data_IF_581625364990
#
_entry.id   IF_581625364990
#
_cell.length_a   1.000
_cell.length_b   1.000
_cell.length_c   1.000
_cell.angle_alpha   90.00
_cell.angle_beta   90.00
_cell.angle_gamma   90.00
#
_symmetry.space_group_name_H-M   'P 1'
#
loop_
_entity.id
_entity.type
_entity.pdbx_description
1 polymer ?
#
# COMPACT_ATOMS: atom_id res chain seq x y z
N UNK A 1 1.57 -1.39 -4.31
CA UNK A 1 2.89 -2.33 -4.67
C UNK A 1 2.59 -3.24 -4.33
N UNK A 2 1.79 -3.63 -2.92
CA UNK A 2 1.98 -4.92 -2.18
C UNK A 2 1.12 -6.12 -2.66
N UNK A 3 0.37 -5.52 -3.30
CA UNK A 3 -0.67 -6.70 -4.44
C UNK A 3 0.17 -7.44 -5.30
N UNK A 4 0.87 -6.17 -6.05
CA UNK A 4 1.43 -6.99 -7.64
C UNK A 4 2.29 -7.55 -6.85
N UNK A 5 3.40 -7.30 -5.94
CA UNK A 5 4.35 -8.48 -5.21
C UNK A 5 3.93 -9.30 -5.47
N UNK A 6 2.90 -9.58 -4.58
CA UNK A 6 2.07 -11.09 -4.14
C UNK A 6 1.62 -11.84 -5.46
N UNK A 7 1.10 -10.64 -6.36
CA UNK A 7 0.56 -11.35 -7.45
C UNK A 7 1.76 -12.16 -8.30
N UNK A 8 3.01 -11.75 -8.51
CA UNK A 8 4.55 -11.77 -9.16
C UNK A 8 4.86 -13.40 -8.13
N UNK A 9 4.50 -13.36 -7.47
CA UNK A 9 4.44 -14.16 -6.33
C UNK A 9 4.07 -15.17 -6.50
N UNK A 10 2.68 -15.39 -6.60
CA UNK A 10 1.84 -16.59 -6.99
C UNK A 10 2.20 -16.61 -8.36
N UNK A 11 2.35 -15.80 -9.36
CA UNK A 11 2.66 -16.77 -11.07
C UNK A 11 4.07 -17.15 -10.87
N UNK A 12 4.73 -17.02 -9.79
CA UNK A 12 6.14 -17.90 -9.84
C UNK A 12 5.67 -18.68 -8.90
N UNK A 13 5.48 -19.15 -8.72
CA UNK A 13 4.66 -20.23 -7.50
C UNK A 13 4.00 -21.53 -8.22
N UNK A 14 3.22 -20.73 -9.73
CA UNK A 14 2.49 -21.40 -10.07
C UNK A 14 3.05 -22.28 -11.44
N UNK A 15 4.06 -21.44 -11.98
CA UNK A 15 4.89 -21.85 -12.85
C UNK A 15 5.92 -22.78 -12.52
N UNK A 16 6.13 -22.53 -10.93
CA UNK A 16 7.41 -24.06 -10.22
C UNK A 16 6.47 -25.35 -10.25
N UNK A 17 5.27 -25.14 -9.50
CA UNK A 17 4.55 -26.14 -9.50
C UNK A 17 3.73 -27.03 -10.65
N UNK A 18 3.77 -26.11 -11.79
CA UNK A 18 3.33 -26.50 -13.29
C UNK A 18 4.70 -27.50 -13.71
N UNK A 19 5.65 -27.34 -12.90
CA UNK A 19 6.79 -28.81 -13.31
C UNK A 19 7.77 -29.29 -12.41
N UNK A 20 6.17 -29.45 -11.23
CA UNK A 20 6.35 -30.32 -10.09
C UNK A 20 7.57 -29.98 -9.85
N UNK A 21 7.83 -28.53 -9.60
CA UNK A 21 8.93 -27.92 -8.39
C UNK A 21 7.67 -27.57 -7.16
N UNK A 22 8.70 -28.54 -6.18
CA UNK A 22 7.71 -27.45 -5.43
C UNK A 22 8.28 -25.75 -4.81
N UNK A 23 7.27 -25.23 -4.80
CA UNK A 23 7.90 -23.31 -4.30
C UNK A 23 8.18 -23.24 -2.80
N UNK A 24 9.51 -22.64 -2.93
CA UNK A 24 9.88 -22.58 -1.63
C UNK A 24 9.50 -21.76 -0.58
N UNK A 25 8.35 -22.27 0.30
CA UNK A 25 7.67 -21.63 1.03
C UNK A 25 8.17 -21.58 2.43
N UNK A 26 9.19 -20.42 2.21
CA UNK A 26 10.04 -19.30 3.07
C UNK A 26 8.82 -18.80 3.64
N UNK A 27 9.05 -19.40 5.33
CA UNK A 27 8.05 -18.26 6.04
C UNK A 27 7.98 -17.14 6.17
N UNK A 28 7.64 -16.59 4.94
CA UNK A 28 7.25 -15.01 4.50
C UNK A 28 6.24 -14.83 5.91
N UNK A 29 6.97 -14.34 7.11
CA UNK A 29 6.67 -13.57 8.37
C UNK A 29 4.51 -12.95 7.70
N UNK A 30 4.01 -13.29 7.94
CA UNK A 30 2.28 -12.90 7.39
C UNK A 30 2.72 -11.69 8.70
N UNK A 31 2.93 -10.67 8.64
CA UNK A 31 3.01 -9.77 9.50
C UNK A 31 2.38 -9.77 11.12
N UNK A 32 2.99 -9.98 12.03
CA UNK A 32 2.77 -10.17 13.13
C UNK A 32 0.97 -10.11 13.59
N UNK A 33 0.32 -11.42 13.67
CA UNK A 33 -1.22 -11.41 13.79
C UNK A 33 -1.41 -10.62 14.84
N UNK A 34 -0.17 -10.79 16.05
CA UNK A 34 -1.02 -10.82 17.47
C UNK A 34 -0.38 -9.61 18.03
N UNK A 35 -0.36 -8.70 17.40
CA UNK A 35 0.39 -7.49 17.91
C UNK A 35 -0.54 -6.91 19.32
N UNK A 36 0.07 -6.76 19.76
CA UNK A 36 -0.55 -5.70 20.67
C UNK A 36 -0.98 -4.19 20.61
N UNK A 37 -1.64 -4.15 21.76
CA UNK A 37 -2.32 -2.68 21.93
C UNK A 37 -1.27 -1.43 21.93
N UNK A 38 -0.11 -1.51 22.57
CA UNK A 38 0.73 -0.39 22.60
C UNK A 38 1.61 -1.02 20.90
N UNK A 39 1.87 -1.80 20.39
CA UNK A 39 2.46 -1.82 19.32
C UNK A 39 1.74 -1.47 17.84
N UNK A 40 0.52 -1.49 17.97
CA UNK A 40 -0.56 -0.56 17.28
C UNK A 40 -0.70 0.61 17.50
N UNK A 41 -0.43 0.90 18.87
CA UNK A 41 -0.55 2.52 19.15
C UNK A 41 0.64 3.12 18.83
N UNK A 42 2.08 2.37 18.87
CA UNK A 42 3.85 2.97 18.41
C UNK A 42 3.44 3.31 17.24
N UNK A 43 3.17 1.96 16.28
CA UNK A 43 2.85 1.96 14.81
C UNK A 43 2.22 3.27 14.10
N UNK A 44 1.70 3.54 14.82
CA UNK A 44 0.21 4.84 14.56
C UNK A 44 1.04 6.15 14.95
N UNK A 45 1.56 6.00 15.54
CA UNK A 45 2.16 7.38 16.29
C UNK A 45 3.34 7.97 15.72
N UNK A 46 3.87 6.85 15.33
CA UNK A 46 5.22 6.90 14.70
C UNK A 46 5.66 6.79 13.19
N UNK A 47 4.33 6.79 12.46
CA UNK A 47 3.80 6.47 11.00
C UNK A 47 5.14 8.15 10.30
N UNK A 48 5.74 7.69 9.75
CA UNK A 48 6.15 8.46 8.86
C UNK A 48 6.05 7.94 7.30
N UNK A 49 4.42 8.32 6.48
CA UNK A 49 4.73 8.18 4.62
C UNK A 49 5.89 7.94 4.06
N UNK A 50 6.76 8.92 4.56
CA UNK A 50 7.99 9.08 3.43
C UNK A 50 8.57 7.70 3.41
N UNK A 51 9.31 7.35 4.68
CA UNK A 51 9.97 6.21 5.02
C UNK A 51 9.41 5.05 4.76
N UNK A 52 8.09 4.91 4.92
CA UNK A 52 7.15 3.75 4.58
C UNK A 52 6.98 3.52 2.84
N UNK A 53 7.14 4.82 1.96
CA UNK A 53 7.23 4.88 0.89
C UNK A 53 8.56 4.38 0.47
N UNK A 54 10.06 5.03 0.83
CA UNK A 54 11.20 4.82 1.25
C UNK A 54 11.51 3.18 0.80
N UNK A 55 11.05 2.67 1.83
CA UNK A 55 11.11 1.18 2.01
C UNK A 55 10.34 0.07 0.46
N UNK A 56 9.19 0.86 0.84
CA UNK A 56 8.80 0.13 -0.12
C UNK A 56 9.04 0.19 -1.69
N UNK A 57 10.15 1.06 -2.17
CA UNK A 57 10.23 1.47 -3.21
C UNK A 57 11.90 0.56 -3.25
N UNK A 58 12.57 0.42 -2.17
CA UNK A 58 13.79 -0.38 -2.24
C UNK A 58 13.69 -1.50 -2.26
N UNK A 59 12.69 -2.10 -1.74
CA UNK A 59 12.00 -3.53 -1.97
C UNK A 59 11.77 -3.40 -3.35
N UNK A 60 10.96 -2.95 -3.82
CA UNK A 60 10.28 -3.19 -5.54
C UNK A 60 11.71 -2.89 -6.23
N UNK A 61 12.62 -2.27 -5.99
CA UNK A 61 13.70 -1.82 -6.68
C UNK A 61 15.15 -3.38 -6.15
N UNK A 62 15.29 -3.73 -5.40
CA UNK A 62 15.87 -5.29 -5.23
C UNK A 62 15.07 -6.34 -6.25
N UNK A 63 13.94 -6.46 -6.35
CA UNK A 63 13.17 -7.25 -7.44
C UNK A 63 13.60 -7.17 -8.28
N UNK A 64 13.35 -6.17 -9.00
CA UNK A 64 13.91 -5.38 -10.68
C UNK A 64 15.06 -5.29 -10.81
N UNK A 65 16.36 -5.83 -9.77
CA UNK A 65 17.26 -6.00 -10.04
C UNK A 65 17.54 -7.45 -10.39
N UNK A 66 16.82 -8.27 -9.44
CA UNK A 66 16.70 -9.88 -9.53
C UNK A 66 16.07 -10.77 -11.06
N UNK A 67 14.90 -9.84 -11.02
CA UNK A 67 14.20 -9.99 -12.33
C UNK A 67 15.26 -9.68 -13.70
N UNK A 68 16.06 -8.63 -13.73
CA UNK A 68 17.06 -8.22 -14.74
C UNK A 68 18.11 -9.04 -14.59
N UNK A 69 18.45 -9.52 -13.44
CA UNK A 69 19.54 -10.46 -13.77
C UNK A 69 19.78 -11.86 -14.56
N UNK A 70 17.87 -12.79 -13.75
CA UNK A 70 17.21 -14.09 -14.45
C UNK A 70 17.34 -13.43 -16.03
N UNK A 71 16.73 -11.95 -16.24
CA UNK A 71 16.48 -12.22 -18.09
C UNK A 71 17.70 -12.11 -18.77
N UNK A 72 18.80 -11.57 -18.02
CA UNK A 72 20.06 -11.59 -18.93
C UNK A 72 20.75 -12.80 -18.82
N UNK A 73 20.73 -13.69 -18.38
CA UNK A 73 21.14 -15.22 -18.44
C UNK A 73 20.31 -15.91 -19.09
N UNK A 74 19.45 -15.87 -19.71
CA UNK A 74 18.71 -16.38 -20.91
C UNK A 74 18.15 -17.77 -20.30
N UNK A 75 18.86 -18.16 -19.28
CA UNK A 75 18.49 -20.01 -18.82
C UNK A 75 17.42 -20.22 -18.63
N UNK A 76 16.31 -19.16 -18.30
CA UNK A 76 14.86 -20.15 -18.62
C UNK A 76 14.00 -20.03 -20.14
N UNK A 77 12.89 -20.45 -19.59
CA UNK A 77 12.04 -21.37 -20.88
C UNK A 77 11.24 -19.78 -21.22
N UNK A 78 11.17 -19.59 -22.31
CA UNK A 78 10.57 -18.45 -23.13
C UNK A 78 9.31 -17.29 -22.59
N UNK A 79 8.45 -19.20 -22.13
CA UNK A 79 7.18 -18.39 -21.29
C UNK A 79 7.27 -18.05 -20.28
N UNK A 80 8.30 -18.02 -19.28
CA UNK A 80 8.76 -17.63 -18.04
C UNK A 80 9.60 -15.98 -18.52
N UNK A 81 10.74 -15.81 -19.29
CA UNK A 81 10.83 -14.81 -19.44
C UNK A 81 10.16 -13.91 -20.14
N UNK A 82 9.10 -14.02 -20.62
CA UNK A 82 8.04 -13.39 -21.24
C UNK A 82 7.45 -12.98 -19.84
N UNK A 83 7.06 -13.57 -19.09
CA UNK A 83 6.06 -13.57 -17.84
C UNK A 83 7.33 -12.49 -17.17
N UNK A 84 8.34 -12.93 -16.79
CA UNK A 84 9.33 -12.26 -15.86
C UNK A 84 9.38 -10.69 -16.40
N UNK A 85 9.56 -10.37 -18.04
CA UNK A 85 9.62 -8.97 -18.91
C UNK A 85 8.46 -8.33 -18.61
N UNK A 86 7.40 -8.70 -18.47
CA UNK A 86 5.94 -8.45 -18.11
C UNK A 86 5.87 -7.62 -16.40
N UNK A 87 6.52 -8.70 -15.47
CA UNK A 87 6.40 -8.38 -14.36
C UNK A 87 7.31 -7.16 -13.96
N UNK A 88 8.70 -7.30 -14.63
CA UNK A 88 9.61 -5.89 -14.57
C UNK A 88 8.86 -4.37 -15.08
N UNK A 89 8.45 -4.69 -16.05
CA UNK A 89 7.72 -3.61 -16.48
C UNK A 89 6.58 -2.78 -15.67
N UNK A 90 5.73 -3.79 -15.19
CA UNK A 90 4.79 -3.06 -14.24
C UNK A 90 5.24 -2.79 -12.87
N UNK A 91 6.76 -3.47 -12.38
CA UNK A 91 7.39 -2.52 -11.13
C UNK A 91 7.43 -1.09 -11.34
N UNK A 92 8.68 -1.34 -12.66
CA UNK A 92 9.08 -0.05 -12.87
C UNK A 92 8.24 1.38 -12.92
N UNK A 93 6.82 0.84 -13.86
CA UNK A 93 6.07 1.77 -13.91
C UNK A 93 5.30 1.96 -12.62
N UNK A 94 5.01 1.59 -11.51
CA UNK A 94 4.70 1.75 -9.99
C UNK A 94 5.90 2.76 -9.70
N UNK A 95 7.01 2.24 -9.91
CA UNK A 95 8.75 2.53 -9.10
C UNK A 95 8.39 3.86 -9.73
N UNK A 96 8.08 4.40 -10.92
CA UNK A 96 7.81 5.82 -11.32
C UNK A 96 7.18 6.55 -10.84
N UNK A 97 5.81 5.84 -10.42
CA UNK A 97 4.43 6.08 -9.65
C UNK A 97 4.86 7.18 -8.46
N UNK A 98 5.63 6.10 -7.57
CA UNK A 98 6.19 6.62 -6.32
C UNK A 98 6.72 7.52 -6.18
N UNK A 99 7.92 7.70 -7.27
CA UNK A 99 8.98 8.83 -7.55
C UNK A 99 7.82 10.14 -7.24
N UNK A 100 7.08 10.30 -8.51
CA UNK A 100 5.94 11.55 -8.58
C UNK A 100 5.33 11.50 -7.19
N UNK A 101 4.75 10.49 -6.21
CA UNK A 101 4.00 10.71 -5.49
C UNK A 101 4.92 11.70 -3.88
N UNK A 102 6.28 11.12 -4.29
CA UNK A 102 7.22 11.39 -3.46
C UNK A 102 7.37 13.01 -3.66
N UNK A 103 7.58 13.74 -4.90
CA UNK A 103 7.29 14.85 -5.08
C UNK A 103 5.94 15.55 -5.24
N UNK A 104 4.91 15.52 -4.96
CA UNK A 104 3.71 15.84 -4.96
C UNK A 104 3.03 16.39 -3.67
N UNK A 105 3.30 15.15 -2.83
CA UNK A 105 2.10 14.50 -1.40
C UNK A 105 2.76 15.41 -0.72
N UNK A 106 4.09 15.30 -0.44
CA UNK A 106 4.63 15.41 1.11
C UNK A 106 5.37 16.95 0.87
N UNK A 107 5.21 17.94 -0.05
CA UNK A 107 5.48 19.53 0.30
C UNK A 107 4.55 19.74 1.16
N UNK A 108 5.41 19.91 2.40
CA UNK A 108 4.87 20.56 3.68
C UNK A 108 4.14 22.29 3.13
N UNK A 109 2.57 21.51 3.25
CA UNK A 109 1.67 22.71 3.62
C UNK A 109 2.00 23.39 5.11
N UNK A 110 2.99 24.23 5.03
CA UNK A 110 3.07 24.68 6.75
C UNK A 110 2.50 24.52 7.56
N UNK A 111 2.59 23.82 8.62
CA UNK A 111 2.39 23.83 10.32
C UNK A 111 0.98 24.74 10.11
N UNK A 112 0.02 24.88 10.05
CA UNK A 112 -1.14 25.84 10.56
C UNK A 112 -1.29 25.30 12.06
N UNK A 113 -0.49 26.26 12.56
CA UNK A 113 -0.52 26.09 14.16
C UNK A 113 -1.96 26.04 14.58
N UNK A 114 -2.11 25.09 15.60
CA UNK A 114 -3.26 25.53 16.46
C UNK A 114 -3.04 26.43 17.31
N UNK A 115 -3.92 28.10 17.05
CA UNK A 115 -4.32 28.50 18.10
C UNK A 115 -5.13 29.89 17.01
N UNK A 116 -6.16 29.50 17.19
CA UNK A 116 -7.85 30.30 17.11
C UNK A 116 -8.48 29.06 17.12
N UNK A 117 -8.89 28.88 18.27
CA UNK A 117 -10.16 28.06 18.24
C UNK A 117 -10.78 28.53 19.83
N UNK A 118 -10.62 29.74 20.29
CA UNK A 118 -10.79 30.00 21.61
C UNK A 118 -11.44 31.45 21.00
N UNK A 119 -13.05 32.02 21.44
CA UNK A 119 -13.43 32.88 21.10
C UNK A 119 -14.69 32.48 19.89
N UNK A 120 -15.67 32.96 19.82
CA UNK A 120 -17.13 32.94 20.13
C UNK A 120 -17.93 32.33 20.63
N UNK A 121 -19.42 31.51 21.11
CA UNK A 121 -19.51 32.77 21.75
C UNK A 121 -20.73 31.58 23.18
N UNK A 122 -20.38 32.04 24.06
CA UNK A 122 -21.24 31.52 25.43
C UNK A 122 -22.28 32.67 25.55
N UNK A 123 -23.63 31.92 25.62
CA UNK A 123 -24.48 32.10 26.44
C UNK A 123 -25.84 32.90 25.64
N UNK A 124 -27.09 32.16 25.72
CA UNK A 124 -28.37 32.83 25.40
C UNK A 124 -29.30 31.83 24.96
N UNK A 125 -30.18 31.17 25.95
CA UNK A 125 -31.31 30.31 25.85
C UNK A 125 -32.40 30.51 25.14
N UNK A 126 -33.09 29.45 24.46
CA UNK A 126 -34.73 28.98 24.70
C UNK A 126 -35.08 28.00 23.77
N UNK A 127 -35.66 27.10 24.75
CA UNK A 127 -36.08 25.59 24.23
C UNK A 127 -37.49 25.72 23.40
N UNK A 128 -37.72 25.11 22.16
CA UNK A 128 -38.61 24.40 21.72
C UNK A 128 -39.22 23.41 20.52
N UNK A 129 -39.69 22.27 21.07
CA UNK A 129 -40.13 20.59 20.53
C UNK A 129 -40.02 21.12 18.57
N UNK A 130 -39.40 19.82 18.22
CA UNK A 130 -40.71 18.69 17.08
C UNK A 130 -39.92 18.23 16.16
N UNK A 131 -40.25 16.51 16.11
CA UNK A 131 -39.95 15.69 15.18
C UNK A 131 -39.39 15.99 13.98
N UNK A 132 -38.16 15.26 13.48
CA UNK A 132 -38.56 14.31 12.62
C UNK A 132 -37.17 13.46 12.16
N UNK A 133 -37.35 11.90 12.55
CA UNK A 133 -36.46 11.01 12.43
C UNK A 133 -36.65 10.88 10.61
N UNK A 134 -35.92 11.53 10.09
CA UNK A 134 -35.62 10.90 8.68
C UNK A 134 -34.03 10.69 8.18
N UNK A 135 -33.65 9.36 8.96
CA UNK A 135 -32.77 8.69 8.04
C UNK A 135 -32.55 8.53 6.53
N UNK A 136 -31.65 9.52 5.97
CA UNK A 136 -31.62 9.32 4.82
C UNK A 136 -31.01 7.49 4.33
N UNK A 137 -32.02 6.64 3.95
CA UNK A 137 -30.88 5.64 3.37
C UNK A 137 -30.75 5.53 1.84
N UNK A 138 -29.11 5.36 1.63
CA UNK A 138 -28.71 5.74 0.84
C UNK A 138 -28.93 4.24 -0.60
N UNK A 139 -30.12 4.01 -1.06
CA UNK A 139 -30.09 3.19 -1.56
C UNK A 139 -28.93 2.98 -2.98
N UNK A 140 -28.07 1.45 -2.77
CA UNK A 140 -26.96 1.47 -3.71
C UNK A 140 -27.10 0.85 -4.84
N UNK A 141 -27.68 0.86 -6.08
CA UNK A 141 -27.75 0.20 -7.44
C UNK A 141 -26.73 -0.63 -7.90
N UNK A 142 -26.87 -1.70 -7.77
CA UNK A 142 -25.57 -2.53 -8.31
C UNK A 142 -25.35 -1.92 -9.79
N UNK A 143 -23.94 -2.46 -10.24
CA UNK A 143 -23.84 -2.10 -12.37
C UNK A 143 -23.24 -3.62 -12.09
#
# INVERSE_FOLDING_TARGET
>A
MATERNRIANDISNQLSSRDIEPLELDVEKGNTDRTWNEIKEALENYDAVDMLAEGMARDKGIVTKISDMLKEEALPEPILEMLYKHRKKIQWYLKQAEQHKKNHFKDHGKKKASDAEEVLSDGSQEDDDDDNDARIIQMRAI
#
